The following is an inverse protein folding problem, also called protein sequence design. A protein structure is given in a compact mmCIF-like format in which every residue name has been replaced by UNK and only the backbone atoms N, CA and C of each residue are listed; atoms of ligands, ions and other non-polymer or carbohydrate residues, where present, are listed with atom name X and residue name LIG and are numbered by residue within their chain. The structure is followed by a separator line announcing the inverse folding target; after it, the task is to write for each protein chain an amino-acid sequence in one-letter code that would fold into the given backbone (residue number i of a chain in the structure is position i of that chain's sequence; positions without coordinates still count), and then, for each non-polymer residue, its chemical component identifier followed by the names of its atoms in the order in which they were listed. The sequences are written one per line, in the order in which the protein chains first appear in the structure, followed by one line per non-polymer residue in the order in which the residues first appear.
data_IF_753624983842
#
_entry.id   IF_753624983842
#
_cell.length_a   1.000
_cell.length_b   1.000
_cell.length_c   1.000
_cell.angle_alpha   90.00
_cell.angle_beta   90.00
_cell.angle_gamma   90.00
#
_symmetry.space_group_name_H-M   'P 1'
#
loop_
_entity.id
_entity.type
_entity.pdbx_description
1 polymer ?
#
# COMPACT_ATOMS: atom_id res chain seq x y z
N UNK A 1 -14.27 9.72 -1.83
CA UNK A 1 -14.16 8.60 -2.20
C UNK A 1 -15.07 8.57 -3.58
N UNK A 2 -16.17 9.30 -3.66
CA UNK A 2 -16.88 9.55 -4.83
C UNK A 2 -15.90 10.21 -5.89
N UNK A 3 -15.51 11.15 -5.29
CA UNK A 3 -14.89 12.02 -6.55
C UNK A 3 -13.49 11.22 -7.07
N UNK A 4 -12.99 10.25 -6.26
CA UNK A 4 -11.79 9.37 -6.79
C UNK A 4 -12.31 8.22 -8.01
N UNK A 5 -13.42 7.88 -7.99
CA UNK A 5 -13.41 7.10 -8.79
C UNK A 5 -14.72 7.68 -9.90
N UNK A 6 -15.06 9.03 -9.78
CA UNK A 6 -15.78 9.62 -11.20
C UNK A 6 -14.48 10.40 -11.75
N UNK A 7 -13.32 10.42 -11.27
CA UNK A 7 -12.05 11.04 -11.58
C UNK A 7 -11.28 9.99 -12.58
N UNK A 8 -11.33 10.58 -13.51
CA UNK A 8 -10.22 9.81 -14.52
C UNK A 8 -9.17 9.24 -13.88
N UNK A 9 -8.59 9.99 -12.93
CA UNK A 9 -6.79 9.75 -12.33
C UNK A 9 -7.42 8.63 -11.21
N UNK A 10 -8.48 8.23 -11.16
CA UNK A 10 -8.74 7.19 -10.11
C UNK A 10 -8.89 5.33 -11.19
N UNK A 11 -9.33 5.42 -12.49
CA UNK A 11 -9.47 4.46 -12.84
C UNK A 11 -8.02 4.55 -14.13
N UNK A 12 -7.59 5.80 -14.29
CA UNK A 12 -6.04 5.40 -14.92
C UNK A 12 -4.96 4.33 -14.22
N UNK A 13 -5.07 4.76 -12.67
CA UNK A 13 -4.02 4.01 -11.52
C UNK A 13 -4.45 2.85 -11.35
N UNK A 14 -5.87 2.63 -11.45
CA UNK A 14 -6.53 0.51 -11.05
C UNK A 14 -5.95 0.25 -12.50
N UNK A 15 -6.04 1.10 -13.66
CA UNK A 15 -5.91 0.56 -15.11
C UNK A 15 -4.03 0.32 -15.43
N UNK A 16 -3.62 1.34 -14.78
CA UNK A 16 -2.12 1.07 -15.39
C UNK A 16 -1.32 0.09 -14.13
N UNK A 17 -1.74 -0.16 -13.17
CA UNK A 17 -1.08 -1.66 -11.99
C UNK A 17 -1.76 -2.71 -12.89
N UNK A 18 -2.74 -2.99 -13.09
CA UNK A 18 -3.16 -4.04 -14.24
C UNK A 18 -2.52 -4.36 -15.26
N UNK A 19 -2.14 -3.17 -16.05
CA UNK A 19 -1.32 -3.36 -17.63
C UNK A 19 0.04 -3.82 -16.92
N UNK A 20 0.38 -2.90 -15.93
CA UNK A 20 2.15 -3.46 -15.41
C UNK A 20 2.20 -4.55 -15.20
N UNK A 21 1.26 -4.93 -14.02
CA UNK A 21 1.39 -6.68 -13.23
C UNK A 21 0.67 -7.25 -14.48
N UNK A 22 -0.13 -7.21 -15.33
CA UNK A 22 0.01 -7.91 -16.67
C UNK A 22 0.85 -8.11 -17.63
N UNK A 23 1.96 -7.16 -18.00
CA UNK A 23 3.00 -7.69 -18.64
C UNK A 23 3.95 -8.05 -18.35
N UNK A 24 4.05 -8.11 -16.56
CA UNK A 24 5.19 -8.55 -16.12
C UNK A 24 4.83 -10.13 -15.48
N UNK A 25 3.78 -10.11 -15.72
CA UNK A 25 3.10 -11.84 -14.83
C UNK A 25 3.03 -12.52 -16.24
N UNK A 26 2.90 -12.11 -17.76
CA UNK A 26 2.79 -13.00 -18.75
C UNK A 26 3.66 -12.69 -19.77
N UNK A 27 4.08 -11.82 -20.07
CA UNK A 27 5.18 -11.34 -21.45
C UNK A 27 6.26 -11.41 -21.08
N UNK A 28 6.95 -10.68 -20.05
CA UNK A 28 8.41 -10.46 -19.45
C UNK A 28 8.82 -11.71 -19.45
N UNK A 29 10.67 -11.85 -19.58
CA UNK A 29 11.05 -12.88 -19.45
C UNK A 29 11.25 -13.01 -17.95
N UNK A 30 10.80 -14.89 -17.57
CA UNK A 30 10.51 -14.97 -15.85
C UNK A 30 9.41 -15.16 -15.73
N UNK A 31 8.54 -14.68 -16.89
CA UNK A 31 6.90 -14.44 -16.62
C UNK A 31 6.41 -16.31 -16.00
N UNK A 32 5.10 -16.33 -15.44
CA UNK A 32 4.64 -17.80 -15.11
C UNK A 32 5.00 -19.08 -15.93
N UNK A 33 5.02 -18.41 -17.29
CA UNK A 33 4.53 -19.73 -18.22
C UNK A 33 6.17 -19.97 -18.54
N UNK A 34 7.22 -19.35 -18.19
CA UNK A 34 8.55 -19.70 -18.41
C UNK A 34 9.09 -20.35 -17.22
N UNK A 35 8.52 -20.56 -16.10
CA UNK A 35 8.75 -21.09 -15.14
C UNK A 35 8.18 -22.20 -15.12
N UNK A 36 7.21 -22.89 -15.63
CA UNK A 36 6.31 -23.54 -15.58
C UNK A 36 5.51 -24.08 -14.26
N UNK A 37 5.53 -23.43 -13.21
CA UNK A 37 5.07 -23.14 -11.84
C UNK A 37 3.52 -22.67 -11.54
N UNK A 38 2.73 -23.24 -11.65
CA UNK A 38 1.31 -22.27 -11.36
C UNK A 38 1.62 -21.71 -9.98
N UNK A 39 2.58 -20.70 -10.03
CA UNK A 39 2.94 -19.80 -9.05
C UNK A 39 2.93 -18.16 -8.83
N UNK A 40 2.76 -17.60 -8.01
CA UNK A 40 1.63 -15.98 -8.10
C UNK A 40 3.26 -15.10 -7.69
N UNK A 41 4.44 -15.43 -7.56
CA UNK A 41 5.47 -14.97 -6.47
C UNK A 41 6.10 -14.03 -7.74
N UNK A 42 6.06 -13.96 -9.11
CA UNK A 42 6.29 -12.73 -9.83
C UNK A 42 5.24 -11.66 -9.24
N UNK A 43 4.07 -12.12 -9.30
CA UNK A 43 3.06 -10.76 -8.70
C UNK A 43 3.93 -10.13 -7.39
N UNK A 44 3.74 -11.14 -6.49
CA UNK A 44 4.13 -10.75 -5.05
C UNK A 44 5.29 -9.71 -4.96
N UNK A 45 6.54 -10.06 -5.55
CA UNK A 45 7.81 -9.68 -5.88
C UNK A 45 7.40 -8.16 -6.14
N UNK A 46 6.95 -7.94 -7.48
CA UNK A 46 6.53 -7.00 -8.05
C UNK A 46 5.92 -5.35 -7.54
N UNK A 47 4.58 -5.96 -7.07
CA UNK A 47 3.87 -5.23 -6.14
C UNK A 47 4.14 -4.55 -5.08
N UNK A 48 5.15 -4.79 -4.29
CA UNK A 48 5.29 -3.74 -3.12
C UNK A 48 6.39 -2.30 -4.15
N UNK A 49 6.81 -2.69 -4.94
CA UNK A 49 7.56 -1.45 -5.88
C UNK A 49 6.38 -0.40 -6.61
N UNK A 50 5.43 -1.39 -7.22
CA UNK A 50 4.25 -0.56 -7.95
C UNK A 50 3.86 0.35 -6.61
N UNK A 51 3.56 0.12 -5.25
CA UNK A 51 2.52 0.92 -4.63
C UNK A 51 3.24 1.49 -4.01
N UNK A 52 4.67 1.29 -3.53
CA UNK A 52 5.91 2.59 -3.29
C UNK A 52 5.79 3.63 -3.69
N UNK A 53 5.50 3.71 -5.23
CA UNK A 53 5.36 5.06 -5.97
C UNK A 53 4.01 5.93 -5.62
N UNK A 54 3.00 4.58 -5.65
CA UNK A 54 1.57 4.66 -6.54
C UNK A 54 1.08 5.51 -4.94
N UNK A 55 1.31 4.88 -3.67
CA UNK A 55 0.64 5.17 -2.38
C UNK A 55 1.29 6.26 -1.77
N UNK A 56 2.05 7.51 -2.33
CA UNK A 56 2.65 8.91 -2.22
C UNK A 56 1.74 9.58 -2.53
N UNK A 57 2.02 9.03 -4.15
CA UNK A 57 0.77 10.02 -4.77
C UNK A 57 -0.76 10.21 -4.84
N UNK A 58 -1.19 9.14 -4.14
CA UNK A 58 -2.85 9.26 -3.74
C UNK A 58 -3.17 9.69 -2.17
N UNK A 59 -2.21 9.67 -1.58
CA UNK A 59 -1.73 10.42 -0.28
C UNK A 59 -1.66 11.56 -0.04
N UNK A 60 -0.59 12.70 -1.12
CA UNK A 60 -0.21 13.76 -1.10
C UNK A 60 -0.96 14.84 -0.61
N UNK A 61 -2.27 14.60 -1.14
CA UNK A 61 -3.25 16.04 -1.55
C UNK A 61 -4.17 15.56 -0.13
N UNK A 62 -3.65 14.51 0.63
CA UNK A 62 -5.19 14.27 1.74
C UNK A 62 -4.66 15.35 2.96
N UNK A 63 -3.76 15.90 3.35
CA UNK A 63 -3.75 17.09 4.30
C UNK A 63 -2.90 18.25 3.23
N UNK A 64 -1.88 18.47 2.52
CA UNK A 64 -0.89 19.13 2.39
C UNK A 64 -1.80 20.34 1.47
N UNK A 65 -2.88 19.83 0.20
CA UNK A 65 -4.25 20.13 0.15
C UNK A 65 -4.63 21.38 1.17
N UNK A 66 -5.60 20.47 2.05
CA UNK A 66 -6.35 21.12 3.05
C UNK A 66 -5.52 22.38 3.37
N UNK A 67 -3.88 22.12 4.11
CA UNK A 67 -2.85 22.91 4.25
C UNK A 67 -3.13 24.20 3.65
N UNK A 68 -2.81 24.21 2.17
CA UNK A 68 -2.05 25.06 1.49
C UNK A 68 -3.54 26.03 0.57
N UNK A 69 -4.55 25.62 0.96
CA UNK A 69 -5.96 26.22 0.55
C UNK A 69 -6.47 26.74 1.70
N UNK A 70 -5.67 26.59 2.99
CA UNK A 70 -6.43 27.28 4.38
C UNK A 70 -7.52 26.81 5.01
N UNK A 71 -8.52 25.81 4.01
CA UNK A 71 -9.26 24.98 4.26
C UNK A 71 -9.17 24.05 5.54
N UNK A 72 -8.01 23.89 6.22
CA UNK A 72 -8.10 22.82 7.32
C UNK A 72 -8.78 23.68 8.37
N UNK A 73 -8.49 24.44 8.16
CA UNK A 73 -9.19 26.15 9.65
C UNK A 73 -10.80 25.52 9.39
N UNK A 74 -11.48 25.48 8.48
CA UNK A 74 -13.06 25.48 8.59
C UNK A 74 -13.01 23.80 8.62
N UNK A 75 -12.13 22.87 8.56
CA UNK A 75 -12.64 21.52 9.48
C UNK A 75 -12.52 21.49 10.47
N UNK A 76 -11.75 22.44 11.26
CA UNK A 76 -11.71 22.70 12.64
C UNK A 76 -13.15 23.63 13.16
N UNK A 77 -13.62 23.99 12.67
CA UNK A 77 -15.12 24.72 13.26
C UNK A 77 -15.96 23.72 12.78
N UNK A 78 -16.11 22.41 12.52
CA UNK A 78 -16.99 21.53 12.70
C UNK A 78 -16.71 20.84 13.80
N UNK A 79 -17.92 19.69 14.54
CA UNK A 79 -18.12 19.45 15.75
C UNK A 79 -17.04 17.73 15.92
N UNK A 80 -15.59 17.64 14.69
CA UNK A 80 -15.32 16.63 14.50
C UNK A 80 -13.83 16.37 14.97
N UNK A 81 -13.61 15.19 15.99
CA UNK A 81 -12.48 15.09 16.46
C UNK A 81 -11.06 15.17 15.48
N UNK A 82 -9.89 15.32 15.46
CA UNK A 82 -8.65 14.98 14.67
C UNK A 82 -8.50 13.46 14.44
N UNK A 83 -8.89 12.85 14.84
CA UNK A 83 -9.23 11.18 15.50
C UNK A 83 -10.16 10.50 14.37
N UNK A 84 -11.30 11.26 14.10
CA UNK A 84 -12.20 11.38 13.48
C UNK A 84 -11.92 11.30 11.61
N UNK A 85 -11.14 12.30 11.35
CA UNK A 85 -10.41 12.85 10.31
C UNK A 85 -9.09 12.15 9.74
N UNK A 86 -8.58 11.66 10.93
CA UNK A 86 -7.22 11.37 10.65
C UNK A 86 -8.08 9.50 10.17
N UNK A 87 -8.93 8.95 10.72
CA UNK A 87 -8.81 7.42 10.86
C UNK A 87 -10.31 7.49 8.94
N UNK A 88 -11.32 8.51 8.91
CA UNK A 88 -11.81 8.42 7.30
C UNK A 88 -10.94 8.79 6.76
N UNK A 89 -9.88 9.56 6.71
CA UNK A 89 -8.51 10.15 5.81
C UNK A 89 -7.93 8.37 5.52
N UNK A 90 -7.51 7.77 6.78
CA UNK A 90 -6.93 6.79 6.17
C UNK A 90 -7.59 5.49 5.84
N UNK A 91 -9.38 5.32 6.22
CA UNK A 91 -10.36 4.33 5.62
C UNK A 91 -10.21 4.62 4.33
N UNK A 92 -10.29 6.01 3.69
CA UNK A 92 -10.80 6.44 2.39
C UNK A 92 -9.60 5.65 1.31
N UNK A 93 -8.26 6.14 2.06
CA UNK A 93 -7.25 5.11 1.12
C UNK A 93 -6.71 3.63 1.37
N UNK A 94 -7.11 2.83 1.81
CA UNK A 94 -7.28 1.67 2.53
C UNK A 94 -8.71 1.67 1.30
N UNK A 95 -9.70 1.72 1.46
CA UNK A 95 -10.93 1.60 0.69
C UNK A 95 -10.20 1.49 -1.09
N UNK A 96 -9.37 2.37 -1.63
CA UNK A 96 -9.27 2.57 -2.75
C UNK A 96 -8.00 1.33 -3.48
N UNK A 97 -7.10 1.37 -2.09
CA UNK A 97 -5.80 0.13 -1.72
C UNK A 97 -7.04 -1.32 -2.24
N UNK A 98 -7.62 -1.59 -1.06
CA UNK A 98 -9.01 -2.48 -1.31
C UNK A 98 -9.20 -2.79 -3.22
N UNK A 99 -10.30 -1.80 -3.57
CA UNK A 99 -10.94 -1.57 -4.76
C UNK A 99 -9.67 -1.67 -6.00
N UNK A 100 -8.40 -1.36 -5.70
CA UNK A 100 -7.09 -2.06 -6.54
C UNK A 100 -6.70 -3.18 -6.51
N UNK A 101 -7.03 -4.28 -5.34
CA UNK A 101 -6.39 -5.30 -5.14
C UNK A 101 -7.53 -6.48 -5.68
N UNK A 102 -9.07 -6.40 -5.46
CA UNK A 102 -9.40 -6.79 -5.75
C UNK A 102 -10.00 -7.54 -7.21
N UNK A 103 -9.34 -6.70 -7.99
CA UNK A 103 -9.47 -7.87 -9.38
C UNK A 103 -8.27 -8.60 -9.66
N UNK A 104 -7.23 -8.23 -8.95
CA UNK A 104 -5.73 -9.33 -8.49
C UNK A 104 -6.21 -10.80 -8.62
N UNK A 105 -7.54 -10.88 -7.93
CA UNK A 105 -8.02 -12.31 -8.02
C UNK A 105 -8.48 -12.82 -8.95
N UNK A 106 -8.17 -12.30 -10.70
CA UNK A 106 -8.21 -12.68 -11.71
C UNK A 106 -6.91 -13.18 -11.85
N UNK A 107 -5.98 -13.23 -11.63
CA UNK A 107 -4.50 -13.56 -11.82
C UNK A 107 -4.36 -15.26 -11.42
N UNK A 108 -5.36 -15.03 -10.04
CA UNK A 108 -6.03 -16.21 -9.58
C UNK A 108 -6.27 -17.64 -10.13
N UNK A 109 -7.10 -16.90 -10.64
CA UNK A 109 -8.53 -18.28 -11.62
C UNK A 109 -7.59 -18.54 -12.90
N UNK A 110 -6.48 -17.33 -13.37
CA UNK A 110 -5.98 -17.57 -14.71
C UNK A 110 -4.82 -18.78 -14.15
N UNK A 111 -3.90 -18.66 -13.36
CA UNK A 111 -3.27 -19.57 -12.89
C UNK A 111 -3.71 -20.85 -12.64
N UNK A 112 -5.07 -21.11 -11.88
CA UNK A 112 -5.35 -22.19 -11.33
C UNK A 112 -5.77 -22.99 -12.86
N UNK A 113 -6.16 -22.10 -13.77
CA UNK A 113 -6.77 -22.95 -15.03
C UNK A 113 -5.69 -23.07 -15.72
N UNK A 114 -4.55 -22.17 -15.44
CA UNK A 114 -3.19 -23.27 -16.65
C UNK A 114 -2.11 -24.26 -15.95
N UNK A 115 -2.36 -24.53 -14.56
CA UNK A 115 -1.61 -25.51 -13.58
C UNK A 115 -1.98 -26.85 -14.16
N UNK A 116 -1.46 -27.69 -14.17
CA UNK A 116 -1.60 -29.17 -14.56
C UNK A 116 -1.12 -30.15 -13.28
N UNK A 117 -1.48 -30.72 -12.75
CA UNK A 117 -3.33 -30.79 -13.10
C UNK A 117 -4.17 -29.55 -12.19
N UNK A 118 -4.98 -29.09 -13.06
CA UNK A 118 -6.25 -28.80 -12.44
C UNK A 118 -5.90 -27.77 -11.58
N UNK A 119 -6.31 -26.69 -10.81
CA UNK A 119 -6.13 -26.18 -9.43
C UNK A 119 -4.92 -26.75 -8.52
N UNK A 120 -3.93 -27.44 -9.15
CA UNK A 120 -2.46 -27.45 -8.50
C UNK A 120 -1.88 -26.16 -8.28
N UNK A 121 -2.23 -25.39 -7.65
CA UNK A 121 -1.52 -23.62 -6.72
C UNK A 121 -1.08 -24.14 -5.31
N UNK A 122 -0.85 -23.36 -4.80
CA UNK A 122 -0.53 -23.39 -3.05
C UNK A 122 -1.04 -22.06 -2.64
N UNK A 123 -2.59 -22.46 -1.80
CA UNK A 123 -3.53 -21.85 -1.45
C UNK A 123 -2.77 -20.89 0.14
N UNK A 124 -1.82 -22.11 0.07
CA UNK A 124 -0.99 -20.58 1.56
C UNK A 124 -0.24 -19.99 1.20
N UNK A 125 0.44 -20.06 0.01
CA UNK A 125 1.23 -19.18 -0.60
C UNK A 125 0.38 -17.55 -1.26
N UNK A 126 -0.45 -17.73 -1.76
CA UNK A 126 -1.70 -16.95 -2.32
C UNK A 126 -1.91 -16.00 -1.48
N UNK A 127 -2.74 -17.38 0.06
CA UNK A 127 -3.74 -16.29 0.93
C UNK A 127 -2.44 -15.38 1.98
N UNK A 128 -1.63 -16.03 2.34
CA UNK A 128 -0.34 -15.28 2.93
C UNK A 128 0.37 -14.29 2.07
N UNK A 129 0.27 -14.08 0.63
CA UNK A 129 0.69 -13.01 -0.19
C UNK A 129 -0.14 -11.85 -0.06
N UNK A 130 -1.24 -12.00 -0.82
CA UNK A 130 -2.10 -11.03 -0.35
C UNK A 130 -2.67 -10.23 0.48
N UNK A 131 -2.76 -10.82 1.72
CA UNK A 131 -2.51 -10.43 3.62
C UNK A 131 -0.88 -9.74 3.58
N UNK A 132 -0.06 -10.60 3.07
CA UNK A 132 1.18 -9.56 3.62
C UNK A 132 1.08 -8.06 2.40
N UNK A 133 0.58 -8.37 1.45
CA UNK A 133 0.90 -7.17 0.10
C UNK A 133 -0.50 -6.22 0.85
N UNK A 134 -1.34 -6.65 1.39
CA UNK A 134 -2.72 -5.78 1.80
C UNK A 134 -1.92 -4.80 3.02
N UNK A 135 -1.72 -5.41 3.98
CA UNK A 135 -0.87 -4.90 4.94
C UNK A 135 0.30 -4.48 4.70
N UNK A 136 1.52 -4.26 4.19
CA UNK A 136 2.21 -3.60 3.58
C UNK A 136 1.67 -2.24 2.87
N UNK A 137 0.88 -2.47 2.21
CA UNK A 137 0.51 -1.20 1.21
C UNK A 137 -0.42 -0.76 2.61
N UNK A 138 -0.83 -0.60 3.60
CA UNK A 138 -1.75 0.05 4.86
C UNK A 138 -0.18 0.78 5.36
N UNK A 139 1.04 0.52 5.70
CA UNK A 139 2.01 1.15 6.12
C UNK A 139 2.24 2.14 5.24
N UNK A 140 2.41 2.19 3.62
CA UNK A 140 2.70 2.89 3.08
C UNK A 140 1.20 4.16 3.09
N UNK A 141 0.26 3.77 3.04
CA UNK A 141 -0.90 4.68 3.19
C UNK A 141 -0.63 5.16 4.63
N UNK A 142 -0.45 5.06 5.44
CA UNK A 142 -0.02 5.56 6.59
C UNK A 142 1.23 6.57 6.66
N UNK A 143 2.37 6.01 6.37
CA UNK A 143 3.75 6.95 5.49
C UNK A 143 3.54 7.62 5.22
N UNK A 144 2.37 7.84 3.79
CA UNK A 144 1.69 8.51 3.03
C UNK A 144 1.40 10.16 3.81
N UNK A 145 0.11 9.17 4.52
CA UNK A 145 -0.69 10.29 5.17
C UNK A 145 0.36 11.07 6.27
N UNK A 146 1.53 10.80 6.58
CA UNK A 146 2.17 10.70 7.51
C UNK A 146 3.06 12.32 6.70
N UNK A 147 3.66 11.85 5.60
CA UNK A 147 4.22 12.76 4.96
C UNK A 147 3.60 14.25 4.69
N UNK A 148 1.78 13.78 4.18
CA UNK A 148 1.22 14.67 3.86
C UNK A 148 0.75 15.68 5.11
N UNK A 149 1.21 15.46 5.85
CA UNK A 149 0.98 16.19 7.14
C UNK A 149 2.42 16.75 7.37
N UNK A 150 3.11 16.77 6.81
CA UNK A 150 4.29 17.58 7.05
C UNK A 150 4.61 18.98 6.67
N UNK A 151 4.16 18.32 5.05
CA UNK A 151 4.14 20.15 3.91
C UNK A 151 2.87 20.54 3.86
N UNK A 152 2.69 21.49 3.31
CA UNK A 152 1.51 22.44 2.93
C UNK A 152 2.04 22.13 1.09
N UNK A 153 3.16 21.74 1.04
CA UNK A 153 2.76 21.32 -0.86
C UNK A 153 2.82 20.05 -1.07
N UNK A 154 2.19 19.74 -2.43
CA UNK A 154 2.02 18.61 -2.54
C UNK A 154 3.15 18.00 -2.96
N UNK A 155 3.78 18.18 -3.98
CA UNK A 155 4.88 17.78 -4.78
C UNK A 155 6.16 17.42 -3.67
N UNK A 156 5.96 18.38 -2.12
CA UNK A 156 7.41 17.78 -1.01
C UNK A 156 6.40 16.69 -0.24
N UNK A 157 5.37 16.99 -0.15
CA UNK A 157 4.80 15.53 0.40
C UNK A 157 4.91 14.45 -0.15
N UNK A 158 4.70 14.19 -1.41
CA UNK A 158 5.54 13.48 -2.38
C UNK A 158 6.78 12.44 -2.46
N UNK A 159 7.28 13.37 -2.11
CA UNK A 159 8.73 13.24 -2.24
C UNK A 159 9.30 12.69 -0.93
N UNK A 160 8.55 13.24 0.50
CA UNK A 160 9.13 13.03 1.60
C UNK A 160 8.13 11.39 1.41
N UNK A 161 7.20 10.89 1.49
CA UNK A 161 6.47 9.94 1.59
C UNK A 161 6.91 9.04 0.37
N UNK A 162 7.74 9.31 -0.82
CA UNK A 162 8.30 8.09 -1.13
C UNK A 162 9.73 7.48 -0.52
N UNK A 163 10.32 8.92 -0.17
CA UNK A 163 11.59 8.44 0.93
C UNK A 163 11.37 7.29 1.74
N UNK A 164 10.24 8.08 2.82
CA UNK A 164 9.68 7.62 3.62
C UNK A 164 9.60 5.50 3.32
N UNK A 165 8.31 5.46 2.32
CA UNK A 165 8.03 3.70 1.77
C UNK A 165 9.56 3.11 1.27
N UNK A 166 10.49 3.85 0.63
CA UNK A 166 11.44 3.53 0.12
C UNK A 166 12.68 2.84 1.44
N UNK A 167 12.74 3.44 2.52
CA UNK A 167 13.46 3.43 3.98
C UNK A 167 12.89 2.52 4.88
N UNK A 168 11.52 2.55 4.71
CA UNK A 168 11.57 1.43 5.24
C UNK A 168 11.18 -0.41 4.82
N UNK A 169 11.02 0.14 3.55
CA UNK A 169 10.93 -0.96 2.31
C UNK A 169 11.77 -1.98 2.56
N UNK A 170 13.26 -1.17 1.65
CA UNK A 170 14.70 -1.32 1.69
C UNK A 170 15.74 -0.87 2.83
N UNK A 171 15.64 0.45 2.45
CA UNK A 171 16.93 1.34 3.95
C UNK A 171 17.22 0.63 4.88
N UNK A 172 16.05 0.25 5.40
CA UNK A 172 16.17 -0.59 7.20
C UNK A 172 16.99 -2.03 6.63
N UNK A 173 16.76 -3.09 6.01
CA UNK A 173 17.17 -3.66 5.65
C UNK A 173 18.64 -3.25 5.05
N UNK A 174 19.33 -2.59 4.38
CA UNK A 174 20.56 -2.64 4.42
C UNK A 174 21.42 -1.76 5.40
N UNK A 175 20.93 -1.32 6.31
CA UNK A 175 21.64 -0.22 7.87
C UNK A 175 21.65 -1.46 8.48
N UNK A 176 21.07 -2.60 8.55
CA UNK A 176 20.71 -3.94 9.70
C UNK A 176 19.96 -3.45 10.70
N UNK A 177 19.14 -2.76 10.38
CA UNK A 177 17.71 -2.51 11.34
C UNK A 177 16.88 -3.09 11.40
N UNK A 178 16.99 -4.79 11.43
CA UNK A 178 15.35 -5.80 11.29
C UNK A 178 14.50 -5.62 11.80
N UNK A 179 14.27 -4.78 12.53
CA UNK A 179 13.03 -4.54 13.84
C UNK A 179 12.42 -3.33 13.42
N UNK A 180 12.46 -2.94 11.91
CA UNK A 180 11.24 -1.89 11.42
C UNK A 180 12.16 -2.01 9.77
N UNK A 181 12.18 -3.15 9.13
CA UNK A 181 12.21 -3.72 8.17
C UNK A 181 11.13 -4.22 7.19
N UNK A 182 10.02 -3.65 7.02
CA UNK A 182 8.91 -4.37 6.20
C UNK A 182 9.34 -4.88 5.48
N UNK A 183 10.26 -5.30 4.88
CA UNK A 183 10.51 -6.25 3.38
C UNK A 183 10.72 -7.45 3.91
N UNK A 184 11.21 -7.70 5.10
CA UNK A 184 11.96 -9.21 5.69
C UNK A 184 10.54 -9.56 6.43
N UNK A 185 9.63 -8.96 6.66
CA UNK A 185 8.48 -9.68 7.16
C UNK A 185 7.07 -9.49 6.02
N UNK A 186 7.21 -8.70 5.00
CA UNK A 186 6.47 -9.19 3.90
C UNK A 186 7.03 -10.60 3.27
N UNK A 187 8.50 -10.57 3.13
CA UNK A 187 8.92 -12.08 2.32
C UNK A 187 8.60 -13.46 3.00
N UNK A 188 8.66 -13.06 4.57
CA UNK A 188 8.28 -14.28 5.21
C UNK A 188 6.37 -14.83 5.25
N UNK A 189 5.65 -13.62 5.00
CA UNK A 189 4.28 -13.76 4.77
C UNK A 189 3.83 -14.17 3.02
N UNK A 190 4.66 -13.55 2.17
CA UNK A 190 4.51 -13.76 1.18
C UNK A 190 4.90 -15.29 0.82
N UNK A 191 5.63 -16.03 1.85
CA UNK A 191 6.04 -17.40 1.32
C UNK A 191 4.90 -18.18 2.15
N UNK A 192 3.82 -17.83 2.38
CA UNK A 192 2.71 -18.52 3.22
C UNK A 192 3.21 -18.98 4.82
N UNK A 193 3.85 -18.35 5.46
CA UNK A 193 4.35 -18.07 6.66
C UNK A 193 3.62 -17.20 7.49
N UNK A 194 2.03 -17.35 7.75
CA UNK A 194 1.50 -16.19 8.21
C UNK A 194 1.71 -16.70 9.83
N UNK A 195 2.75 -15.92 10.54
CA UNK A 195 3.29 -15.72 11.59
C UNK A 195 2.25 -14.39 12.33
N UNK A 196 2.06 -14.57 13.85
CA UNK A 196 1.54 -13.58 14.69
C UNK A 196 2.16 -12.44 14.90
N UNK A 197 3.61 -12.28 14.87
CA UNK A 197 4.65 -11.72 15.42
C UNK A 197 4.52 -11.02 14.10
N UNK A 198 4.30 -11.38 12.51
CA UNK A 198 4.50 -10.58 11.57
C UNK A 198 2.91 -9.37 11.37
N UNK A 199 2.10 -10.03 12.19
CA UNK A 199 0.79 -9.42 11.96
C UNK A 199 1.05 -8.18 12.95
N UNK A 200 1.31 -8.89 14.34
CA UNK A 200 1.44 -7.76 15.24
C UNK A 200 2.56 -6.32 14.97
N UNK A 201 3.52 -6.40 14.31
CA UNK A 201 4.63 -5.95 13.89
C UNK A 201 3.56 -4.59 12.77
N UNK A 202 3.30 -4.94 11.76
CA UNK A 202 2.39 -4.67 10.70
C UNK A 202 1.55 -3.55 11.84
N UNK A 203 0.60 -4.11 12.49
CA UNK A 203 -0.72 -3.39 13.31
C UNK A 203 0.09 -2.44 14.24
N UNK A 204 1.52 -2.90 14.59
CA UNK A 204 2.08 -2.06 15.39
C UNK A 204 2.58 -0.50 14.57
N UNK A 205 3.27 -1.11 13.62
CA UNK A 205 3.65 0.33 12.57
C UNK A 205 2.65 1.22 12.53
N UNK A 206 1.66 0.44 11.84
CA UNK A 206 0.19 1.63 11.59
C UNK A 206 -0.04 2.11 12.42
N UNK A 207 -0.21 1.66 13.86
CA UNK A 207 -0.84 2.53 15.18
C UNK A 207 -0.04 3.70 15.43
N UNK A 208 1.49 3.03 15.20
CA UNK A 208 2.34 4.17 15.93
C UNK A 208 2.49 5.33 14.88
N UNK A 209 2.69 5.55 13.48
CA UNK A 209 2.59 5.94 12.48
C UNK A 209 1.34 7.30 12.54
N UNK A 210 -0.32 6.84 13.05
CA UNK A 210 -1.03 7.43 13.05
C UNK A 210 -1.15 7.90 14.33
N UNK A 211 -0.43 7.45 15.42
CA UNK A 211 -0.13 8.15 17.14
C UNK A 211 0.24 9.58 16.46
N UNK A 212 1.78 9.13 16.30
CA UNK A 212 2.59 10.43 15.44
C UNK A 212 1.73 11.32 14.88
N UNK A 213 0.90 11.11 13.62
CA UNK A 213 0.01 12.10 13.04
C UNK A 213 -0.64 12.80 13.99
N UNK A 214 -1.23 12.30 14.67
CA UNK A 214 -2.59 12.76 16.00
C UNK A 214 -2.37 13.54 16.64
N UNK A 215 -0.97 13.55 17.23
CA UNK A 215 -0.25 14.11 17.87
C UNK A 215 0.53 15.81 16.72
N UNK A 216 0.95 15.42 15.88
CA UNK A 216 1.60 16.47 15.21
C UNK A 216 -0.01 17.41 14.48
N UNK A 217 -1.26 16.66 14.63
CA UNK A 217 -2.28 17.77 14.58
C UNK A 217 -2.93 18.44 15.64
N UNK A 218 -2.89 17.69 16.45
CA UNK A 218 -2.56 18.31 17.84
C UNK A 218 -1.57 19.78 18.19
N UNK A 219 -0.53 19.70 17.73
CA UNK A 219 0.28 21.00 17.26
C UNK A 219 0.21 22.02 16.28
N UNK A 220 -0.66 21.73 15.30
CA UNK A 220 -1.14 22.29 14.18
C UNK A 220 -2.54 23.26 14.55
N UNK A 221 -3.05 22.62 16.01
CA UNK A 221 -4.07 23.42 16.55
C UNK A 221 -3.69 24.14 17.52
#
# INVERSE_FOLDING_TARGET
MLAFFSSWMGWGTISSFFILMGVYVWVIDGNVLDYGFAELTVFFDLSPWFFLFFVPALSMNSFSEEMDRGTFQLLRSLPITSHQILLAKFGALAFIVVCTLLPSILFIQSIAFLGLPENNYDSSLIIGGFIALFLLVLCFVANGLFASSLSKKQPVAFIVGLILNFVFWQGAKEVGLDFIDLSSHYNRMSMGVLSFSDLLFFVGFIILLLGAIRLRLRFLI
#
